data_IF_202707369466
#
_entry.id   IF_202707369466
#
_cell.length_a   1.000
_cell.length_b   1.000
_cell.length_c   1.000
_cell.angle_alpha   90.00
_cell.angle_beta   90.00
_cell.angle_gamma   90.00
#
_symmetry.space_group_name_H-M   'P 1'
#
loop_
_entity.id
_entity.type
_entity.pdbx_description
1 polymer ?
#
# COMPACT_ATOMS: atom_id res chain seq x y z
N UNK A 1 -13.49 -81.06 23.02
CA UNK A 1 -14.36 -80.18 23.81
C UNK A 1 -13.37 -79.92 24.66
N UNK A 2 -12.68 -77.93 24.70
CA UNK A 2 -13.25 -76.95 24.15
C UNK A 2 -11.70 -76.61 24.33
N UNK A 3 -10.68 -75.74 23.20
CA UNK A 3 -10.44 -74.49 22.59
C UNK A 3 -10.26 -73.49 23.16
N UNK A 4 -9.18 -73.23 22.89
CA UNK A 4 -8.62 -71.43 22.95
C UNK A 4 -9.01 -70.56 24.68
N UNK A 5 -7.96 -69.73 24.75
CA UNK A 5 -6.84 -69.15 23.59
C UNK A 5 -6.21 -68.39 24.30
N UNK A 6 -5.13 -67.27 23.82
CA UNK A 6 -3.95 -66.46 24.25
C UNK A 6 -4.34 -65.00 24.21
N UNK A 7 -4.32 -64.87 25.60
CA UNK A 7 -4.92 -62.82 25.04
C UNK A 7 -3.22 -62.30 25.47
N UNK A 8 -3.01 -61.75 24.17
CA UNK A 8 -1.32 -60.91 24.21
C UNK A 8 -2.59 -59.27 23.84
N UNK A 9 -1.85 -58.48 25.18
CA UNK A 9 -2.41 -57.33 25.21
C UNK A 9 -1.46 -56.22 24.12
N UNK A 10 -1.29 -55.76 23.12
CA UNK A 10 -1.10 -55.02 22.28
C UNK A 10 -2.01 -53.66 22.42
N UNK A 11 -1.49 -52.92 23.41
CA UNK A 11 -1.91 -51.31 23.60
C UNK A 11 -1.74 -50.41 22.46
N UNK A 12 -2.61 -50.53 21.21
CA UNK A 12 -2.34 -49.36 20.23
C UNK A 12 -2.96 -48.04 20.87
N UNK A 13 -1.71 -46.95 21.05
CA UNK A 13 -1.73 -45.97 21.04
C UNK A 13 -1.97 -45.58 19.97
N UNK A 14 -3.33 -44.96 19.56
CA UNK A 14 -4.01 -43.79 18.81
C UNK A 14 -3.35 -42.83 19.16
N UNK A 15 -2.38 -41.86 18.30
CA UNK A 15 -2.27 -40.43 18.14
C UNK A 15 -3.04 -39.94 17.34
N UNK A 16 -4.53 -39.67 17.80
CA UNK A 16 -5.81 -38.85 17.26
C UNK A 16 -5.06 -37.66 17.29
N UNK A 17 -4.30 -36.61 15.56
CA UNK A 17 -3.76 -35.88 15.41
C UNK A 17 -5.25 -35.05 15.47
N UNK A 18 -5.63 -33.97 16.53
CA UNK A 18 -5.86 -33.26 16.23
C UNK A 18 -5.63 -32.30 14.96
N UNK A 19 -5.71 -32.16 13.99
CA UNK A 19 -5.71 -31.30 13.56
C UNK A 19 -6.68 -29.82 13.27
N UNK A 20 -5.81 -29.02 14.13
CA UNK A 20 -6.42 -27.71 14.54
C UNK A 20 -6.74 -26.97 12.68
N UNK A 21 -8.17 -26.95 12.60
CA UNK A 21 -8.78 -26.59 11.67
C UNK A 21 -8.60 -25.29 12.38
N UNK A 22 -7.75 -24.72 11.33
CA UNK A 22 -7.43 -22.59 11.53
C UNK A 22 -8.52 -22.54 11.00
N UNK A 23 -9.32 -21.25 11.56
CA UNK A 23 -10.64 -20.70 10.95
C UNK A 23 -10.21 -20.36 9.56
N UNK A 24 -10.73 -20.40 8.38
CA UNK A 24 -10.48 -20.01 6.95
C UNK A 24 -10.60 -18.37 7.16
N UNK A 25 -9.46 -17.96 6.52
CA UNK A 25 -9.61 -16.52 6.70
C UNK A 25 -10.85 -15.58 5.82
N UNK A 26 -11.85 -14.63 6.34
CA UNK A 26 -12.80 -14.12 5.71
C UNK A 26 -12.56 -13.71 4.56
N UNK A 27 -12.49 -14.27 3.17
CA UNK A 27 -12.32 -14.15 2.43
C UNK A 27 -12.53 -12.56 1.25
N UNK A 28 -13.63 -12.42 1.65
CA UNK A 28 -14.41 -11.06 1.43
C UNK A 28 -13.59 -9.86 2.50
N UNK A 29 -12.52 -10.14 3.31
CA UNK A 29 -12.23 -9.01 3.95
C UNK A 29 -10.70 -8.90 4.01
N UNK A 30 -10.28 -7.74 4.11
CA UNK A 30 -9.19 -7.15 3.76
C UNK A 30 -8.24 -7.67 5.45
N UNK A 31 -6.91 -8.36 5.31
CA UNK A 31 -6.08 -8.99 6.13
C UNK A 31 -5.72 -7.72 7.08
N UNK A 32 -4.93 -6.71 6.17
CA UNK A 32 -5.02 -5.58 6.59
C UNK A 32 -4.46 -4.96 5.54
N UNK A 33 -4.33 -3.30 5.42
CA UNK A 33 -4.74 -2.00 4.45
C UNK A 33 -3.27 -2.05 3.74
N UNK A 34 -1.94 -2.01 4.26
CA UNK A 34 -0.16 -1.15 4.08
C UNK A 34 0.07 -2.42 3.29
N UNK A 35 0.42 -3.71 3.28
CA UNK A 35 0.81 -4.56 2.32
C UNK A 35 0.41 -5.50 1.25
N UNK A 36 -1.01 -5.79 2.48
CA UNK A 36 -1.76 -6.94 1.43
C UNK A 36 -3.43 -6.16 1.57
N UNK A 37 -3.51 -5.38 0.86
CA UNK A 37 -3.98 -4.23 0.39
C UNK A 37 -5.70 -4.85 -0.82
N UNK A 38 -5.59 -6.26 -1.31
CA UNK A 38 -6.14 -6.85 -1.70
C UNK A 38 -6.92 -8.13 -1.00
N UNK A 39 -8.38 -8.57 -1.23
CA UNK A 39 -8.86 -9.25 -0.39
C UNK A 39 -8.70 -10.55 -1.68
N UNK A 40 -9.28 -12.07 -1.06
CA UNK A 40 -8.80 -13.07 -1.46
C UNK A 40 -10.24 -12.88 -2.42
N UNK A 41 -11.30 -12.65 -2.54
CA UNK A 41 -11.93 -12.54 -3.13
C UNK A 41 -11.94 -11.65 -4.50
N UNK A 42 -11.30 -10.46 -4.41
CA UNK A 42 -11.00 -9.56 -5.40
C UNK A 42 -9.99 -9.83 -6.13
N UNK A 43 -8.71 -11.07 -5.74
CA UNK A 43 -8.26 -11.56 -6.70
C UNK A 43 -8.66 -12.65 -7.47
N UNK A 44 -9.70 -13.49 -6.54
CA UNK A 44 -9.78 -14.84 -7.19
C UNK A 44 -11.04 -14.06 -8.41
N UNK A 45 -12.13 -13.54 -7.98
CA UNK A 45 -12.81 -13.13 -9.00
C UNK A 45 -12.43 -11.95 -9.52
N UNK A 46 -11.23 -11.20 -9.62
CA UNK A 46 -10.72 -9.93 -10.67
C UNK A 46 -11.71 -8.73 -10.77
N UNK A 47 -12.37 -8.67 -9.45
CA UNK A 47 -12.71 -7.15 -9.28
C UNK A 47 -12.30 -6.08 -9.60
N UNK A 48 -13.18 -5.33 -9.99
CA UNK A 48 -12.83 -3.63 -9.93
C UNK A 48 -11.81 -3.26 -10.93
N UNK A 49 -11.50 -4.36 -12.13
CA UNK A 49 -10.64 -4.47 -13.65
C UNK A 49 -9.36 -4.99 -12.65
N UNK A 50 -8.87 -5.61 -11.94
CA UNK A 50 -7.74 -6.01 -11.49
C UNK A 50 -7.38 -7.21 -12.75
N UNK A 51 -6.55 -6.58 -13.61
CA UNK A 51 -4.96 -7.57 -14.07
C UNK A 51 -4.20 -8.41 -13.51
N UNK A 52 -4.81 -9.72 -12.71
CA UNK A 52 -3.68 -10.49 -12.12
C UNK A 52 -2.97 -11.76 -13.60
N UNK A 53 -1.67 -11.63 -12.87
CA UNK A 53 -1.05 -12.57 -13.92
C UNK A 53 -0.36 -14.35 -13.14
N UNK A 54 -1.30 -14.96 -13.53
CA UNK A 54 -0.51 -16.53 -13.26
C UNK A 54 0.89 -16.43 -13.10
N UNK A 55 1.78 -16.97 -12.11
CA UNK A 55 1.36 -17.76 -11.05
C UNK A 55 0.50 -17.38 -9.91
N UNK A 56 1.22 -15.76 -9.81
CA UNK A 56 1.03 -14.93 -8.57
C UNK A 56 -0.14 -14.97 -8.31
N UNK A 57 -1.02 -14.77 -8.72
CA UNK A 57 -2.23 -14.63 -8.45
C UNK A 57 -2.85 -16.16 -7.24
N UNK A 58 -2.43 -17.27 -8.07
CA UNK A 58 -2.93 -18.41 -7.54
C UNK A 58 -1.97 -18.34 -5.94
N UNK A 59 -0.45 -17.62 -5.71
CA UNK A 59 0.29 -18.01 -4.96
C UNK A 59 0.02 -16.83 -3.82
N UNK A 60 -0.58 -15.57 -4.41
CA UNK A 60 -0.84 -14.63 -3.27
C UNK A 60 -2.27 -15.27 -2.30
N UNK A 61 -3.28 -15.82 -3.28
CA UNK A 61 -3.93 -16.39 -2.13
C UNK A 61 -3.90 -18.01 -1.48
N UNK A 62 -2.95 -18.47 -1.82
CA UNK A 62 -2.43 -19.66 -1.01
C UNK A 62 -1.82 -19.16 0.13
N UNK A 63 -0.81 -18.14 0.08
CA UNK A 63 0.09 -17.41 1.10
C UNK A 63 -1.09 -17.19 2.30
N UNK A 64 -1.69 -16.45 1.66
CA UNK A 64 -2.40 -16.04 3.09
C UNK A 64 -3.15 -16.97 3.35
N UNK A 65 -4.15 -18.15 2.83
CA UNK A 65 -5.01 -18.84 3.66
C UNK A 65 -3.92 -19.52 4.57
N UNK A 66 -2.59 -19.94 4.40
CA UNK A 66 -1.57 -20.76 4.72
C UNK A 66 -1.14 -19.75 5.90
N UNK A 67 -1.69 -18.91 5.73
CA UNK A 67 -0.26 -17.69 7.01
C UNK A 67 0.86 -17.31 6.50
N UNK A 68 1.66 -17.62 5.25
CA UNK A 68 2.59 -17.19 5.33
C UNK A 68 2.70 -15.67 4.10
N UNK A 69 2.72 -14.85 5.44
CA UNK A 69 3.04 -13.13 4.87
C UNK A 69 3.44 -12.70 4.47
N UNK A 70 4.82 -13.72 4.22
CA UNK A 70 6.02 -13.08 3.58
C UNK A 70 5.84 -13.15 2.06
N UNK A 71 5.37 -14.79 1.99
CA UNK A 71 4.95 -15.07 0.69
C UNK A 71 4.28 -14.22 -0.06
N UNK A 72 2.92 -13.94 0.87
CA UNK A 72 1.53 -13.24 0.08
C UNK A 72 2.22 -11.60 0.13
N UNK A 73 3.28 -10.92 0.65
CA UNK A 73 3.70 -9.41 0.62
C UNK A 73 4.14 -9.76 -0.94
N UNK A 74 5.28 -10.49 -1.10
CA UNK A 74 5.86 -10.70 -2.36
C UNK A 74 4.94 -11.56 -3.71
N UNK A 75 3.69 -12.25 -3.23
CA UNK A 75 3.44 -12.34 -4.17
C UNK A 75 2.39 -11.28 -4.72
N UNK A 76 2.02 -10.24 -4.07
CA UNK A 76 1.15 -9.44 -3.92
C UNK A 76 1.86 -8.11 -5.13
N UNK A 77 3.27 -7.84 -5.02
CA UNK A 77 4.13 -7.36 -5.97
C UNK A 77 3.90 -7.82 -7.49
N UNK A 78 3.82 -9.05 -7.50
CA UNK A 78 3.72 -9.47 -8.93
C UNK A 78 2.60 -9.57 -8.99
N UNK A 79 0.96 -9.95 -8.97
CA UNK A 79 -0.02 -9.54 -9.41
C UNK A 79 -0.39 -9.03 -10.48
N UNK A 80 0.25 -7.80 -10.00
CA UNK A 80 -0.14 -6.76 -11.45
C UNK A 80 0.76 -6.64 -12.86
N UNK A 81 2.05 -7.75 -12.90
CA UNK A 81 2.44 -8.26 -14.10
C UNK A 81 3.49 -7.37 -14.36
N UNK A 82 4.15 -5.87 -13.78
CA UNK A 82 5.04 -4.66 -13.63
C UNK A 82 6.23 -4.79 -13.37
N UNK A 83 6.17 -6.07 -12.59
CA UNK A 83 7.55 -6.68 -11.94
C UNK A 83 8.51 -7.62 -12.62
N UNK A 84 9.42 -7.38 -12.88
CA UNK A 84 10.26 -8.56 -14.24
C UNK A 84 11.64 -8.66 -13.44
N UNK A 85 11.74 -10.67 -12.40
CA UNK A 85 12.70 -10.65 -12.30
C UNK A 85 13.21 -9.67 -10.27
N UNK A 86 11.62 -9.56 -9.60
CA UNK A 86 12.00 -8.77 -8.82
C UNK A 86 12.21 -7.28 -8.86
N UNK A 87 12.25 -7.10 -9.52
CA UNK A 87 12.37 -5.21 -10.59
C UNK A 87 11.41 -4.69 -11.13
N UNK A 88 10.88 -3.68 -10.52
CA UNK A 88 10.05 -2.57 -11.53
C UNK A 88 11.04 -2.31 -12.73
N UNK A 89 10.73 -2.86 -13.82
CA UNK A 89 11.37 -2.17 -14.97
C UNK A 89 11.65 -0.69 -15.53
N UNK A 90 10.49 -0.23 -15.69
CA UNK A 90 10.33 1.07 -15.52
C UNK A 90 10.87 2.21 -14.84
N UNK A 91 11.06 2.05 -13.58
CA UNK A 91 11.77 3.05 -12.18
C UNK A 91 12.87 2.01 -11.97
N UNK A 92 13.45 1.02 -12.61
CA UNK A 92 14.67 0.24 -11.97
C UNK A 92 15.08 0.67 -10.54
N UNK A 93 13.81 -0.31 -10.00
CA UNK A 93 13.48 0.11 -8.52
C UNK A 93 13.26 -1.93 -8.19
N UNK A 94 13.45 -2.12 -7.05
CA UNK A 94 13.41 -3.40 -6.81
C UNK A 94 12.43 -3.86 -5.63
N UNK A 95 11.80 -4.76 -5.51
CA UNK A 95 10.64 -4.83 -4.42
C UNK A 95 11.16 -4.45 -2.92
N UNK A 96 12.51 -4.95 -2.87
CA UNK A 96 12.83 -4.70 -1.50
C UNK A 96 13.01 -3.06 -1.23
N UNK A 97 12.95 -2.13 -2.33
CA UNK A 97 13.49 -1.57 -2.27
C UNK A 97 11.57 -0.34 -1.94
N UNK A 98 11.26 -0.71 -2.34
CA UNK A 98 9.67 -0.11 -2.60
C UNK A 98 9.40 -0.76 -1.44
N UNK A 99 9.05 -2.00 -0.62
CA UNK A 99 9.11 -2.53 0.91
C UNK A 99 9.59 -1.54 1.69
N UNK A 100 11.02 -0.74 1.66
CA UNK A 100 11.45 -0.12 2.34
C UNK A 100 10.89 0.98 2.88
N UNK A 101 10.47 1.91 1.23
CA UNK A 101 9.80 3.04 1.08
C UNK A 101 8.48 3.19 1.53
N UNK A 102 7.66 1.69 1.29
CA UNK A 102 6.37 1.95 1.91
C UNK A 102 6.53 1.96 3.52
N UNK A 103 7.65 0.84 3.81
CA UNK A 103 7.54 0.50 5.27
C UNK A 103 7.68 2.00 6.29
N UNK A 104 8.51 2.95 5.45
CA UNK A 104 9.25 3.57 6.31
C UNK A 104 8.29 5.24 6.42
N UNK A 105 7.25 4.89 5.24
CA UNK A 105 6.35 5.68 5.25
C UNK A 105 4.93 5.57 6.08
N UNK A 106 4.83 4.04 6.55
CA UNK A 106 3.70 3.49 7.03
C UNK A 106 4.00 3.70 8.19
N UNK A 107 5.25 3.45 8.59
CA UNK A 107 5.98 3.56 10.06
C UNK A 107 5.88 5.07 10.80
N UNK A 108 6.37 5.89 9.87
CA UNK A 108 6.50 7.22 10.25
C UNK A 108 5.06 7.91 9.89
N UNK A 109 3.89 7.87 9.23
CA UNK A 109 2.94 8.42 9.50
C UNK A 109 1.46 7.58 9.61
N UNK A 110 1.27 6.21 9.93
CA UNK A 110 0.79 5.61 9.86
C UNK A 110 1.09 4.43 11.19
N UNK A 111 1.56 4.96 12.49
CA UNK A 111 2.03 3.96 13.30
C UNK A 111 1.10 2.88 14.06
N UNK A 112 -0.10 3.95 14.21
CA UNK A 112 -0.91 2.62 14.72
C UNK A 112 -1.31 0.93 13.29
N UNK A 113 -1.65 1.69 12.66
CA UNK A 113 -2.07 0.69 11.32
C UNK A 113 -0.62 0.05 11.19
N UNK A 114 0.44 0.83 11.31
CA UNK A 114 1.80 -0.35 11.33
C UNK A 114 1.56 -1.39 12.06
N UNK A 115 1.72 -0.64 13.34
CA UNK A 115 2.04 -1.97 14.51
C UNK A 115 0.73 -2.79 14.21
N UNK A 116 -0.14 -2.83 13.75
CA UNK A 116 -1.30 -3.59 13.41
C UNK A 116 -1.03 -4.71 12.68
N UNK A 117 -0.48 -4.54 11.22
CA UNK A 117 0.13 -5.17 10.33
C UNK A 117 1.32 -6.57 11.03
N UNK A 118 2.13 -5.34 11.41
CA UNK A 118 3.01 -6.31 12.39
C UNK A 118 2.80 -7.06 13.61
N UNK A 119 1.54 -7.05 14.12
CA UNK A 119 0.84 -8.16 15.01
C UNK A 119 -0.05 -8.86 14.83
N UNK A 120 -0.08 -8.70 12.70
CA UNK A 120 -0.49 -10.34 12.15
C UNK A 120 0.32 -10.93 12.02
N UNK A 121 1.70 -10.86 11.18
CA UNK A 121 2.95 -11.07 10.47
C UNK A 121 3.35 -11.51 11.67
N UNK A 122 3.53 -11.37 13.45
CA UNK A 122 3.90 -12.17 14.06
C UNK A 122 3.18 -13.63 14.54
N UNK A 123 2.40 -13.77 13.81
CA UNK A 123 1.37 -14.90 13.52
C UNK A 123 1.82 -16.10 12.26
N UNK A 124 2.91 -15.14 11.50
CA UNK A 124 3.18 -16.26 10.21
C UNK A 124 3.65 -17.90 10.49
N UNK A 125 3.25 -18.20 9.30
CA UNK A 125 3.51 -19.83 9.32
C UNK A 125 5.01 -19.97 9.55
N UNK A 126 5.57 -21.40 9.94
CA UNK A 126 7.20 -21.79 9.98
C UNK A 126 7.14 -22.11 8.22
N UNK A 127 6.37 -22.43 7.55
CA UNK A 127 6.39 -22.94 5.86
C UNK A 127 6.91 -21.47 4.81
N UNK A 128 6.77 -20.08 5.94
CA UNK A 128 6.86 -18.88 5.45
C UNK A 128 8.06 -19.24 4.87
N UNK A 129 8.49 -18.93 3.51
CA UNK A 129 9.87 -19.02 2.71
C UNK A 129 10.32 -17.55 3.00
N UNK A 130 9.49 -16.19 2.60
CA UNK A 130 9.74 -14.90 2.74
C UNK A 130 9.71 -14.16 3.91
N UNK A 131 10.60 -14.98 5.35
CA UNK A 131 10.24 -14.13 6.29
C UNK A 131 11.44 -12.79 6.36
N UNK A 132 11.95 -13.32 5.38
CA UNK A 132 13.19 -12.25 5.15
C UNK A 132 12.52 -10.67 5.06
N UNK A 133 11.44 -10.95 4.39
CA UNK A 133 10.74 -9.57 4.02
C UNK A 133 9.87 -9.08 5.22
N UNK A 134 9.21 -9.88 6.18
CA UNK A 134 8.55 -9.46 7.35
C UNK A 134 9.94 -9.05 8.79
N UNK A 135 10.66 -9.61 8.41
CA UNK A 135 12.10 -9.07 9.39
C UNK A 135 12.66 -8.21 8.62
N UNK A 136 12.50 -7.54 7.59
CA UNK A 136 12.71 -6.24 6.82
C UNK A 136 11.89 -5.14 7.73
N UNK A 137 10.64 -5.46 7.18
CA UNK A 137 9.59 -4.85 7.43
C UNK A 137 10.00 -4.31 9.51
N UNK A 138 9.34 -5.23 9.72
CA UNK A 138 9.71 -4.69 11.35
C UNK A 138 11.06 -4.30 11.95
N UNK A 139 12.03 -4.50 10.73
CA UNK A 139 13.52 -3.13 11.16
C UNK A 139 13.37 -2.00 11.25
N UNK A 140 12.45 -1.77 10.10
CA UNK A 140 12.53 -0.92 9.01
C UNK A 140 12.61 0.62 10.02
N UNK A 141 13.61 2.08 10.13
CA UNK A 141 13.33 2.61 11.16
C UNK A 141 12.45 3.66 11.04
N UNK A 142 11.33 4.37 11.35
CA UNK A 142 10.92 5.38 11.20
C UNK A 142 11.67 6.93 10.35
N UNK A 143 10.95 7.32 9.46
CA UNK A 143 12.07 8.29 8.66
C UNK A 143 12.62 9.79 9.46
N UNK A 144 13.69 10.10 9.73
CA UNK A 144 14.42 10.83 10.67
C UNK A 144 14.01 11.98 9.28
N UNK A 145 13.67 13.05 10.72
CA UNK A 145 13.98 14.58 10.08
C UNK A 145 14.87 14.98 9.10
N UNK A 146 15.77 14.36 8.79
CA UNK A 146 16.98 14.65 7.68
C UNK A 146 16.84 13.81 6.59
N UNK A 147 16.04 12.78 6.42
CA UNK A 147 15.23 12.40 5.36
C UNK A 147 14.23 12.86 5.34
N UNK A 148 13.31 13.38 5.83
CA UNK A 148 12.26 14.29 5.35
C UNK A 148 12.18 15.44 5.31
N UNK A 149 13.29 16.01 5.49
CA UNK A 149 13.82 17.31 4.34
C UNK A 149 14.89 17.23 3.54
N UNK A 150 15.24 15.68 2.97
CA UNK A 150 16.05 15.56 1.97
C UNK A 150 14.68 15.28 1.14
N UNK A 151 13.63 14.61 1.85
CA UNK A 151 12.30 14.91 0.85
C UNK A 151 11.69 15.74 0.68
N UNK A 152 12.08 17.12 1.50
CA UNK A 152 11.75 18.10 1.02
C UNK A 152 12.82 18.58 0.08
N UNK A 153 13.61 18.63 -0.78
CA UNK A 153 13.62 18.30 -1.96
C UNK A 153 12.77 18.51 -3.42
N UNK A 154 11.51 17.82 -2.75
CA UNK A 154 10.15 18.43 -3.63
C UNK A 154 9.60 19.61 -3.44
N UNK A 155 9.91 20.50 -3.92
CA UNK A 155 9.62 21.50 -3.44
C UNK A 155 7.87 21.95 -3.74
N UNK A 156 7.52 22.98 -2.82
CA UNK A 156 5.68 23.19 -3.08
C UNK A 156 6.05 24.52 -2.99
N UNK A 157 4.85 24.77 -3.71
CA UNK A 157 4.50 26.41 -3.87
C UNK A 157 2.60 26.56 -3.93
N UNK A 158 2.52 27.32 -2.47
CA UNK A 158 1.10 27.66 -1.97
C UNK A 158 0.44 29.24 -3.45
N UNK A 159 -0.40 28.83 -3.60
CA UNK A 159 -1.40 29.76 -4.34
C UNK A 159 -2.26 30.53 -3.53
N UNK A 160 -2.41 31.51 -4.04
CA UNK A 160 -3.42 32.15 -3.89
C UNK A 160 -4.79 31.98 -4.25
N UNK A 161 -4.95 31.36 -5.43
CA UNK A 161 -6.25 30.82 -6.66
C UNK A 161 -6.56 29.65 -6.43
N UNK A 162 -7.78 29.03 -7.03
CA UNK A 162 -8.51 27.88 -6.50
C UNK A 162 -8.82 27.09 -5.52
N UNK A 163 -9.15 27.72 -4.35
CA UNK A 163 -9.03 27.41 -2.53
C UNK A 163 -9.95 26.37 -2.60
N UNK A 164 -9.54 24.86 -2.60
CA UNK A 164 -10.25 24.07 -1.78
C UNK A 164 -10.65 23.93 -0.58
N UNK A 165 -11.51 23.35 -0.09
CA UNK A 165 -11.95 23.35 1.70
C UNK A 165 -10.94 22.14 1.87
N UNK A 166 -9.85 22.32 2.77
CA UNK A 166 -9.05 21.66 3.54
C UNK A 166 -9.51 19.93 3.69
N UNK A 167 -10.96 19.95 4.76
CA UNK A 167 -11.87 18.88 4.66
C UNK A 167 -12.10 18.20 3.98
N UNK A 168 -12.02 18.69 2.11
CA UNK A 168 -12.25 17.72 1.57
C UNK A 168 -11.11 16.96 0.33
N UNK A 169 -9.60 18.17 0.48
CA UNK A 169 -8.16 17.35 0.08
C UNK A 169 -8.21 16.88 1.23
N UNK A 170 -8.45 16.68 2.61
CA UNK A 170 -7.85 15.40 3.84
C UNK A 170 -8.67 14.20 3.40
N UNK A 171 -10.08 14.29 3.08
CA UNK A 171 -10.74 13.25 2.21
C UNK A 171 -10.19 12.66 1.01
N UNK A 172 -9.49 12.88 0.23
CA UNK A 172 -8.69 12.32 -0.49
C UNK A 172 -7.51 12.03 -0.19
N UNK A 173 -6.85 12.28 0.71
CA UNK A 173 -5.73 12.05 1.23
C UNK A 173 -5.63 10.38 2.37
N UNK A 174 -6.69 10.72 2.52
CA UNK A 174 -7.22 9.33 3.63
C UNK A 174 -8.20 8.16 2.63
N UNK A 175 -8.61 8.39 1.16
CA UNK A 175 -8.99 7.48 0.85
C UNK A 175 -7.59 7.44 -0.29
N UNK A 176 -6.45 8.00 -0.16
CA UNK A 176 -4.95 7.62 -0.48
C UNK A 176 -4.67 6.82 0.34
N UNK A 177 -4.48 6.89 1.67
CA UNK A 177 -4.27 6.11 2.37
C UNK A 177 -4.40 4.72 2.38
N UNK A 178 -6.02 4.08 1.63
CA UNK A 178 -6.91 3.16 1.53
C UNK A 178 -6.70 2.19 0.78
N UNK A 179 -6.73 2.96 -0.57
CA UNK A 179 -6.34 2.14 -1.94
C UNK A 179 -5.63 2.96 -2.75
N UNK A 180 -4.72 2.27 -3.37
CA UNK A 180 -3.21 2.84 -4.54
C UNK A 180 -4.16 2.70 -5.89
N UNK A 181 -4.29 3.85 -6.43
CA UNK A 181 -4.46 4.18 -8.17
C UNK A 181 -4.02 4.03 -8.95
N UNK A 182 -3.73 3.42 -10.49
CA UNK A 182 -2.65 3.71 -11.01
C UNK A 182 -2.62 4.91 -11.53
N UNK A 183 -1.69 5.65 -11.84
CA UNK A 183 -1.24 7.02 -12.22
C UNK A 183 -1.31 7.06 -13.39
N UNK A 184 0.29 6.20 -13.90
CA UNK A 184 0.07 6.14 -15.52
C UNK A 184 -0.34 7.74 -16.19
N UNK A 185 -0.50 7.70 -17.47
CA UNK A 185 -1.56 8.45 -18.39
C UNK A 185 -2.43 9.71 -17.79
N UNK A 186 -3.28 9.52 -16.57
CA UNK A 186 -4.21 9.48 -16.25
C UNK A 186 -3.96 11.42 -15.65
N UNK A 187 -4.34 12.32 -15.68
CA UNK A 187 -4.31 13.82 -15.34
C UNK A 187 -4.87 14.09 -14.11
N UNK A 188 -6.05 13.62 -13.87
CA UNK A 188 -6.99 14.13 -12.64
C UNK A 188 -6.91 12.09 -11.81
N UNK A 189 -6.43 12.18 -10.70
CA UNK A 189 -5.94 10.97 -10.24
C UNK A 189 -7.30 10.88 -9.13
N UNK A 190 -7.18 12.26 -8.04
CA UNK A 190 -8.75 12.17 -7.47
C UNK A 190 -9.30 13.10 -7.20
N UNK A 191 -10.59 13.20 -6.77
CA UNK A 191 -11.37 14.24 -6.54
C UNK A 191 -12.64 13.84 -5.63
N UNK A 192 -12.99 14.89 -4.76
CA UNK A 192 -13.54 14.93 -3.88
C UNK A 192 -14.36 16.12 -3.54
N UNK A 193 -15.59 17.01 -3.72
CA UNK A 193 -16.49 17.77 -3.39
C UNK A 193 -15.32 18.78 -4.16
N UNK A 194 -14.84 19.84 -3.51
CA UNK A 194 -14.14 20.68 -3.75
C UNK A 194 -12.55 21.28 -4.24
N UNK A 195 -12.46 19.52 -4.14
CA UNK A 195 -10.47 19.82 -3.82
C UNK A 195 -10.42 18.35 -5.01
N UNK A 196 -9.53 18.57 -6.03
CA UNK A 196 -8.71 17.77 -7.09
C UNK A 196 -7.08 17.63 -6.98
N UNK A 197 -6.77 16.52 -7.06
CA UNK A 197 -5.19 15.71 -7.02
C UNK A 197 -5.22 15.39 -8.32
N UNK A 198 -4.17 16.34 -9.27
CA UNK A 198 -3.32 16.55 -10.03
C UNK A 198 -2.38 16.35 -10.84
N UNK A 199 -1.93 15.44 -11.69
CA UNK A 199 -0.61 15.33 -12.23
C UNK A 199 -0.17 15.89 -13.92
N UNK A 200 0.73 16.73 -13.99
CA UNK A 200 0.78 16.98 -15.23
C UNK A 200 0.84 15.55 -16.25
N UNK A 201 0.87 16.25 -17.66
CA UNK A 201 0.74 15.67 -18.83
C UNK A 201 2.28 14.53 -18.57
N UNK A 202 2.05 13.12 -18.93
CA UNK A 202 3.24 12.78 -19.56
C UNK A 202 3.69 12.58 -21.04
N UNK A 203 5.35 12.59 -21.29
CA UNK A 203 5.96 13.03 -21.94
C UNK A 203 6.58 14.45 -21.87
N UNK A 204 7.30 14.13 -21.96
CA UNK A 204 8.81 15.30 -21.71
C UNK A 204 9.87 15.55 -21.42
N UNK A 205 10.70 14.10 -21.21
CA UNK A 205 11.87 13.66 -20.52
C UNK A 205 12.29 13.58 -19.41
N UNK A 206 11.29 13.40 -18.59
CA UNK A 206 11.09 13.41 -17.31
C UNK A 206 10.43 11.82 -16.52
N UNK A 207 11.17 11.82 -15.66
CA UNK A 207 10.85 10.67 -14.72
C UNK A 207 9.18 10.63 -14.80
N UNK A 208 8.53 9.47 -14.74
CA UNK A 208 6.85 9.02 -14.05
C UNK A 208 6.95 9.40 -12.77
N UNK A 209 6.16 9.86 -12.19
CA UNK A 209 5.56 10.10 -10.45
C UNK A 209 4.95 8.80 -9.90
N UNK A 210 5.41 8.22 -9.08
CA UNK A 210 5.08 7.39 -7.96
C UNK A 210 3.74 7.50 -7.51
N UNK A 211 3.02 6.44 -6.97
CA UNK A 211 1.41 6.76 -6.05
C UNK A 211 2.20 7.48 -4.56
N UNK A 212 3.01 7.16 -4.19
CA UNK A 212 3.52 7.66 -3.10
C UNK A 212 4.03 8.67 -2.95
N UNK A 213 4.85 9.36 -4.17
CA UNK A 213 5.17 11.08 -4.69
C UNK A 213 4.08 11.54 -4.64
N UNK A 214 3.11 10.85 -4.95
CA UNK A 214 1.74 12.18 -5.50
C UNK A 214 1.01 12.41 -4.08
N UNK A 215 1.27 10.70 -3.48
CA UNK A 215 0.71 11.28 -1.88
C UNK A 215 0.94 12.01 -1.20
N UNK A 216 2.47 11.92 -1.13
CA UNK A 216 3.75 12.27 -0.25
C UNK A 216 3.51 13.96 -0.83
N UNK A 217 3.74 14.60 -1.31
CA UNK A 217 3.63 15.67 -2.44
C UNK A 217 2.11 16.65 -2.07
N UNK A 218 1.10 15.76 -2.27
CA UNK A 218 0.12 16.41 -1.95
C UNK A 218 -0.19 16.34 -0.21
N UNK A 219 -0.01 15.56 0.11
CA UNK A 219 -0.12 15.91 2.06
C UNK A 219 0.56 17.06 2.19
N UNK A 220 1.94 17.28 2.01
CA UNK A 220 2.74 18.42 1.84
C UNK A 220 2.02 19.92 1.73
N UNK A 221 1.00 19.61 0.24
CA UNK A 221 0.76 20.83 0.20
C UNK A 221 -0.81 21.22 0.93
N UNK A 222 -1.11 20.00 1.68
CA UNK A 222 -2.74 20.35 1.80
C UNK A 222 -1.82 20.99 3.76
N UNK A 223 -0.41 20.47 3.96
CA UNK A 223 -0.13 21.03 5.50
C UNK A 223 0.80 22.57 5.47
N UNK A 224 0.62 22.53 4.92
CA UNK A 224 1.93 23.71 4.26
C UNK A 224 1.08 24.89 3.62
N UNK A 225 0.10 24.97 2.70
CA UNK A 225 -0.73 25.62 1.83
C UNK A 225 -2.51 25.81 2.67
N UNK A 226 -2.19 24.97 3.78
CA UNK A 226 -3.32 25.07 4.14
C UNK A 226 -3.42 27.03 5.05
N UNK A 227 -4.41 27.40 4.67
CA UNK A 227 -4.83 28.81 5.23
C UNK A 227 -5.94 29.40 5.55
N UNK A 228 -6.19 29.85 6.17
CA UNK A 228 -7.45 30.76 6.06
C UNK A 228 -7.79 32.21 5.63
N UNK A 229 -8.23 32.33 4.93
CA UNK A 229 -8.50 33.86 3.82
C UNK A 229 -9.25 34.51 4.65
N UNK A 230 -9.15 36.10 3.99
CA UNK A 230 -9.46 36.93 4.59
C UNK A 230 -11.45 36.78 4.80
N UNK A 231 -11.78 36.78 6.12
CA UNK A 231 -12.93 36.30 6.40
C UNK A 231 -13.85 34.85 6.19
N UNK A 232 -12.42 34.36 6.23
CA UNK A 232 -12.87 32.72 6.46
C UNK A 232 -13.61 32.46 7.78
N UNK A 233 -14.57 31.82 6.65
CA UNK A 233 -15.44 30.17 7.41
C UNK A 233 -14.72 28.40 7.49
N UNK A 234 -14.16 28.36 6.99
CA UNK A 234 -13.02 27.07 6.90
C UNK A 234 -11.82 27.24 6.11
N UNK A 235 -10.73 26.29 6.55
CA UNK A 235 -9.22 26.24 6.05
C UNK A 235 -9.79 26.01 4.50
N UNK A 236 -8.75 26.39 3.83
CA UNK A 236 -8.42 26.52 2.30
C UNK A 236 -7.20 26.00 1.87
N UNK A 237 -7.18 25.00 1.00
CA UNK A 237 -5.85 24.26 0.58
C UNK A 237 -5.76 24.90 -1.17
N UNK A 238 -4.33 25.46 -1.49
CA UNK A 238 -4.50 25.34 -2.90
C UNK A 238 -2.74 25.39 -2.87
N UNK A 239 -1.76 24.83 -3.69
CA UNK A 239 -0.60 24.62 -4.24
C UNK A 239 -0.50 23.28 -4.74
N UNK A 240 1.21 23.50 -5.37
CA UNK A 240 1.48 22.73 -6.94
C UNK A 240 2.88 22.58 -6.51
N UNK A 241 3.21 21.93 -6.42
CA UNK A 241 5.14 20.88 -7.19
C UNK A 241 5.67 21.78 -8.13
N UNK A 242 7.03 22.75 -7.90
CA UNK A 242 7.19 23.27 -9.21
C UNK A 242 8.02 22.62 -10.23
N UNK A 243 7.66 23.26 -11.24
CA UNK A 243 8.47 22.89 -12.67
C UNK A 243 9.86 21.61 -12.68
N UNK A 244 11.10 22.08 -11.96
CA UNK A 244 12.41 22.24 -11.78
C UNK A 244 12.46 21.15 -10.62
N UNK A 245 11.66 20.37 -10.69
CA UNK A 245 12.03 18.80 -9.50
C UNK A 245 11.96 17.69 -9.91
N UNK A 246 12.26 17.35 -11.05
CA UNK A 246 12.82 15.90 -11.78
C UNK A 246 11.49 15.09 -11.92
N UNK A 247 10.50 15.59 -11.55
CA UNK A 247 9.19 14.60 -11.61
C UNK A 247 8.05 15.42 -12.31
N UNK A 248 6.68 15.00 -12.78
CA UNK A 248 6.06 15.29 -13.45
C UNK A 248 5.07 16.30 -12.26
N UNK A 249 4.54 17.73 -12.89
CA UNK A 249 4.05 18.87 -11.65
C UNK A 249 2.48 17.62 -10.68
N UNK A 250 2.50 18.24 -9.54
CA UNK A 250 1.45 17.37 -8.75
C UNK A 250 1.06 18.99 -8.31
N UNK A 251 -0.22 18.74 -8.24
CA UNK A 251 -1.32 19.83 -7.53
C UNK A 251 -2.25 19.26 -7.15
N UNK A 252 -2.59 19.95 -5.88
CA UNK A 252 -3.78 19.92 -4.68
C UNK A 252 -4.79 21.18 -4.94
N UNK A 253 -5.76 21.39 -5.20
CA UNK A 253 -6.47 23.15 -5.90
C UNK A 253 -8.02 22.00 -5.59
N UNK A 254 -8.95 23.44 -5.85
CA UNK A 254 -10.06 23.31 -6.18
C UNK A 254 -10.39 23.63 -8.26
N UNK A 255 -9.38 23.69 -8.60
CA UNK A 255 -8.92 23.77 -9.99
C UNK A 255 -9.37 22.53 -10.72
N UNK A 256 -10.26 22.70 -11.59
CA UNK A 256 -10.81 21.09 -12.08
C UNK A 256 -9.73 20.77 -13.30
N UNK A 257 -9.24 21.74 -14.46
CA UNK A 257 -8.39 20.90 -15.40
C UNK A 257 -7.09 21.93 -14.51
N UNK A 258 -6.06 20.82 -15.73
CA UNK A 258 -4.40 21.02 -16.01
C UNK A 258 -3.47 21.36 -14.80
N UNK A 259 -2.73 20.65 -14.76
CA UNK A 259 -1.11 20.95 -13.81
C UNK A 259 -0.28 20.66 -15.00
N UNK A 260 -0.28 22.32 -15.31
CA UNK A 260 1.51 22.69 -15.51
C UNK A 260 2.29 23.34 -14.90
#
# INVERSE_FOLDING_TARGET
MIIASIFLFLTLFTFTSFAKVAASPDETKLLEQLFLDLTIDEVVNRLDGLIVNEPWASEYVAAIREKRFGDAIWARHHVTGDVQNGTFSEVNQTIFQAIEEDAIGYRTYYPEQYSNALAIYANTSNADTRTDILNFISNVKPETVSKMEKRVTYGIKCSANHLAYRSSCYHILNTMSQAKSNIGDRRRLYDYMSCHLRVGPYGGGIPDVTYHTVHLVARLIEEQCSRCPANCDAIKVSGYSPRNSGHRKICLSSKDDGCF
#
